data_IF_479061330307
#
_entry.id   IF_479061330307
#
_cell.length_a   1.000
_cell.length_b   1.000
_cell.length_c   1.000
_cell.angle_alpha   90.00
_cell.angle_beta   90.00
_cell.angle_gamma   90.00
#
_symmetry.space_group_name_H-M   'P 1'
#
loop_
_entity.id
_entity.type
_entity.pdbx_description
1 polymer ?
#
# COMPACT_ATOMS: atom_id res chain seq x y z
N UNK A 1 62.77 -75.28 -5.35
CA UNK A 1 62.27 -74.91 -6.42
C UNK A 1 61.02 -73.97 -6.03
N UNK A 2 60.99 -72.59 -6.67
CA UNK A 2 60.01 -72.07 -7.06
C UNK A 2 58.91 -71.89 -7.40
N UNK A 3 57.41 -71.53 -6.46
CA UNK A 3 56.72 -71.21 -6.52
C UNK A 3 55.98 -69.77 -5.87
N UNK A 4 56.09 -68.75 -6.36
CA UNK A 4 55.53 -68.03 -7.14
C UNK A 4 53.82 -67.51 -6.24
N UNK A 5 54.06 -66.02 -6.12
CA UNK A 5 53.18 -64.91 -5.33
C UNK A 5 51.48 -64.93 -6.17
N UNK A 6 50.89 -64.81 -5.68
CA UNK A 6 49.54 -64.04 -5.52
C UNK A 6 48.68 -63.51 -4.57
N UNK A 7 48.66 -62.39 -3.64
CA UNK A 7 48.13 -61.71 -2.64
C UNK A 7 47.36 -60.65 -3.52
N UNK A 8 45.55 -61.25 -3.75
CA UNK A 8 45.06 -60.20 -4.59
C UNK A 8 44.43 -59.73 -3.52
N UNK A 9 45.65 -57.89 -3.80
CA UNK A 9 44.92 -57.08 -3.00
C UNK A 9 43.37 -56.45 -3.00
N UNK A 10 42.79 -56.41 -2.15
CA UNK A 10 41.22 -55.88 -2.41
C UNK A 10 41.52 -54.14 -2.26
N UNK A 11 41.65 -53.74 -3.42
CA UNK A 11 41.68 -51.84 -3.34
C UNK A 11 40.17 -51.45 -3.03
N UNK A 12 39.84 -51.66 -2.15
CA UNK A 12 38.60 -50.42 -1.50
C UNK A 12 38.93 -49.33 -2.00
N UNK A 13 37.92 -48.71 -3.29
CA UNK A 13 38.36 -47.71 -3.42
C UNK A 13 37.31 -46.88 -2.84
N UNK A 14 37.77 -46.12 -1.66
CA UNK A 14 36.80 -45.09 -1.13
C UNK A 14 36.22 -44.16 -1.57
N UNK A 15 35.50 -43.73 -2.70
CA UNK A 15 34.74 -43.06 -3.23
C UNK A 15 34.16 -41.70 -2.41
N UNK A 16 34.96 -40.42 -2.13
CA UNK A 16 34.98 -39.88 -1.48
C UNK A 16 33.64 -39.03 -2.87
N UNK A 17 32.55 -39.44 -1.72
CA UNK A 17 31.03 -38.67 -2.52
C UNK A 17 31.49 -37.21 -2.02
N UNK A 18 31.88 -36.03 -2.66
CA UNK A 18 31.88 -34.83 -2.44
C UNK A 18 30.59 -34.16 -1.95
N UNK A 19 29.89 -34.76 -0.87
CA UNK A 19 28.91 -33.90 -0.11
C UNK A 19 29.07 -32.38 -0.35
N UNK A 20 28.00 -31.90 -1.40
CA UNK A 20 27.98 -30.77 -1.28
C UNK A 20 27.77 -29.79 0.12
N UNK A 21 29.03 -29.36 0.39
CA UNK A 21 28.63 -28.49 1.80
C UNK A 21 27.63 -27.37 1.49
N UNK A 22 26.18 -27.71 1.68
CA UNK A 22 25.17 -27.09 1.89
C UNK A 22 25.87 -26.33 3.26
N UNK A 23 26.64 -24.68 2.64
CA UNK A 23 26.85 -23.95 4.13
C UNK A 23 25.23 -23.46 4.29
N UNK A 24 25.44 -23.63 6.10
CA UNK A 24 24.14 -23.20 6.75
C UNK A 24 24.09 -22.71 6.82
N UNK A 25 23.13 -21.58 5.75
CA UNK A 25 22.21 -20.48 5.84
C UNK A 25 22.05 -20.05 7.25
N UNK A 26 22.40 -19.12 7.57
CA UNK A 26 22.28 -18.51 9.25
C UNK A 26 21.37 -18.22 9.30
N UNK A 27 20.64 -19.39 10.48
CA UNK A 27 19.24 -18.87 10.69
C UNK A 27 18.83 -18.10 11.76
N UNK A 28 20.19 -17.24 11.88
CA UNK A 28 20.06 -15.80 13.17
C UNK A 28 18.95 -15.27 12.30
N UNK A 29 17.50 -15.01 12.86
CA UNK A 29 16.20 -15.09 12.11
C UNK A 29 16.57 -13.42 11.64
N UNK A 30 15.68 -12.90 10.51
CA UNK A 30 15.69 -11.97 9.94
C UNK A 30 17.24 -10.75 9.22
N UNK A 31 17.43 -11.29 8.68
CA UNK A 31 18.25 -10.45 7.79
C UNK A 31 18.17 -9.06 7.53
N UNK A 32 18.63 -8.23 7.88
CA UNK A 32 18.34 -6.42 7.71
C UNK A 32 19.29 -6.22 7.05
N UNK A 33 19.34 -5.68 5.98
CA UNK A 33 19.94 -4.41 4.74
C UNK A 33 19.99 -3.49 4.88
N UNK A 34 20.83 -2.86 5.32
CA UNK A 34 20.31 -1.49 5.72
C UNK A 34 21.11 -0.35 4.58
N UNK A 35 20.49 0.58 4.50
CA UNK A 35 20.73 1.40 3.57
C UNK A 35 21.14 3.04 4.19
N UNK A 36 22.74 3.48 4.08
CA UNK A 36 22.78 5.15 4.36
C UNK A 36 22.56 5.23 6.16
N UNK A 37 22.56 3.99 6.86
CA UNK A 37 22.22 3.84 8.03
C UNK A 37 23.11 4.49 9.46
N UNK A 38 23.12 5.55 9.59
CA UNK A 38 24.18 5.69 10.41
C UNK A 38 24.45 5.58 12.12
N UNK A 39 26.09 5.80 12.96
CA UNK A 39 25.87 5.49 13.94
C UNK A 39 24.92 5.81 15.18
N UNK A 40 24.35 7.51 14.67
CA UNK A 40 23.18 8.11 15.17
C UNK A 40 21.93 7.74 14.88
N UNK A 41 21.50 6.67 14.14
CA UNK A 41 20.47 5.93 14.04
C UNK A 41 20.47 4.63 15.19
N UNK A 42 19.55 4.65 16.01
CA UNK A 42 19.34 3.74 17.16
C UNK A 42 19.44 2.32 16.24
N UNK A 43 18.75 1.99 15.14
CA UNK A 43 18.87 1.06 14.41
C UNK A 43 20.30 0.51 14.05
N UNK A 44 21.18 1.11 13.96
CA UNK A 44 22.40 0.99 14.05
C UNK A 44 23.19 -0.21 13.64
N UNK A 45 22.78 -0.93 15.29
CA UNK A 45 23.20 -1.88 15.73
C UNK A 45 22.65 -3.17 14.70
N UNK A 46 21.61 -3.09 14.07
CA UNK A 46 20.85 -4.42 13.64
C UNK A 46 21.65 -4.15 12.11
N UNK A 47 22.60 -3.78 11.75
CA UNK A 47 23.30 -3.24 10.22
C UNK A 47 24.57 -3.74 9.74
N UNK A 48 24.89 -5.03 9.69
CA UNK A 48 25.64 -5.91 9.31
C UNK A 48 26.01 -5.76 7.68
N UNK A 49 25.08 -5.66 6.77
CA UNK A 49 25.07 -5.49 5.43
C UNK A 49 24.56 -3.76 4.99
N UNK A 50 25.50 -3.34 3.78
CA UNK A 50 24.81 -2.07 4.18
C UNK A 50 25.32 -1.29 2.50
N UNK A 51 24.10 -0.93 2.25
CA UNK A 51 24.23 -0.17 0.46
C UNK A 51 23.98 0.90 0.56
N UNK A 52 24.43 1.47 -0.69
CA UNK A 52 24.92 2.95 -1.21
C UNK A 52 23.25 3.14 -1.71
N UNK A 53 22.23 2.68 -2.18
CA UNK A 53 21.30 2.67 -2.88
C UNK A 53 19.48 1.74 -2.07
N UNK A 54 18.54 2.16 -2.08
CA UNK A 54 17.73 1.40 -1.89
C UNK A 54 17.27 0.44 -3.37
N UNK A 55 17.18 0.40 -3.85
CA UNK A 55 16.77 -0.53 -4.76
C UNK A 55 18.02 -1.66 -5.26
N UNK A 56 19.07 -1.29 -4.69
CA UNK A 56 20.58 -2.12 -4.30
C UNK A 56 19.79 -3.03 -3.05
N UNK A 57 19.71 -2.85 -1.71
CA UNK A 57 19.14 -3.17 -1.13
C UNK A 57 17.96 -4.68 -1.13
N UNK A 58 16.93 -3.75 -2.06
CA UNK A 58 15.95 -4.20 -2.37
C UNK A 58 16.32 -5.87 -3.40
N UNK A 59 17.23 -5.50 -4.33
CA UNK A 59 17.74 -6.50 -4.86
C UNK A 59 18.12 -7.50 -4.07
N UNK A 60 19.14 -7.14 -3.25
CA UNK A 60 20.18 -8.27 -2.74
C UNK A 60 18.97 -8.91 -1.64
N UNK A 61 18.09 -8.70 -1.03
CA UNK A 61 16.99 -9.18 -0.21
C UNK A 61 16.28 -10.71 -0.67
N UNK A 62 16.90 -11.28 0.43
CA UNK A 62 15.76 -12.56 0.33
C UNK A 62 13.91 -12.52 0.45
N UNK A 63 13.39 -13.03 -0.06
CA UNK A 63 11.94 -12.66 -0.19
C UNK A 63 11.86 -13.29 2.11
N UNK A 64 11.06 -11.98 2.30
CA UNK A 64 10.73 -11.47 3.74
C UNK A 64 11.70 -10.73 4.46
N UNK A 65 12.56 -10.46 4.13
CA UNK A 65 13.53 -9.83 4.54
C UNK A 65 13.20 -8.50 4.83
N UNK A 66 14.27 -7.43 5.80
CA UNK A 66 13.71 -6.04 6.14
C UNK A 66 14.97 -5.27 5.41
N UNK A 67 14.75 -3.90 4.33
CA UNK A 67 15.18 -2.97 3.98
C UNK A 67 14.83 -1.77 4.71
N UNK A 68 16.45 -1.68 5.67
CA UNK A 68 15.96 -0.44 6.73
C UNK A 68 16.97 0.99 6.59
N UNK A 69 16.10 1.88 6.04
CA UNK A 69 16.95 2.74 5.09
C UNK A 69 16.80 4.12 6.60
N UNK A 70 18.02 4.70 6.48
CA UNK A 70 18.43 5.60 6.84
C UNK A 70 17.25 7.00 6.70
N UNK A 71 17.97 7.93 7.72
CA UNK A 71 17.79 9.21 7.15
C UNK A 71 18.30 10.00 5.98
N UNK A 72 17.39 10.39 5.47
CA UNK A 72 17.80 10.82 3.65
C UNK A 72 17.13 11.13 2.97
N UNK A 73 17.62 11.82 1.63
CA UNK A 73 16.88 12.32 0.45
C UNK A 73 17.53 11.35 -0.70
N UNK A 74 16.11 10.12 -1.06
CA UNK A 74 16.92 8.97 -2.11
C UNK A 74 16.34 9.35 -3.41
N UNK A 75 17.22 9.89 -4.19
CA UNK A 75 16.83 9.90 -5.65
C UNK A 75 16.57 9.40 -6.93
N UNK A 76 15.73 7.73 -6.09
CA UNK A 76 15.05 6.84 -6.87
C UNK A 76 13.73 6.21 -7.24
N UNK A 77 13.81 5.30 -8.33
CA UNK A 77 12.34 4.85 -8.66
C UNK A 77 12.57 3.54 -7.57
N UNK A 78 11.85 2.78 -7.26
CA UNK A 78 11.62 1.43 -6.29
C UNK A 78 10.87 0.71 -7.03
N UNK A 79 11.26 -0.45 -7.69
CA UNK A 79 10.50 -1.77 -7.94
C UNK A 79 11.08 -2.79 -6.72
N UNK A 80 9.53 -3.47 -6.46
CA UNK A 80 9.58 -4.54 -5.51
C UNK A 80 8.70 -5.71 -5.93
N UNK A 81 9.28 -6.86 -5.88
CA UNK A 81 8.67 -8.05 -6.95
C UNK A 81 9.24 -9.18 -5.84
N UNK A 82 9.76 -8.91 -4.44
CA UNK A 82 9.65 -10.04 -3.97
C UNK A 82 8.59 -10.00 -2.12
N UNK A 83 8.52 -10.85 -0.98
CA UNK A 83 8.15 -10.26 0.02
C UNK A 83 9.46 -9.45 0.71
N UNK A 84 8.60 -8.21 1.39
CA UNK A 84 10.28 -7.69 2.11
C UNK A 84 9.25 -6.57 3.00
N UNK A 85 10.29 -5.78 3.76
CA UNK A 85 9.64 -5.14 4.72
C UNK A 85 10.37 -3.36 4.25
N UNK A 86 9.89 -2.57 3.38
CA UNK A 86 10.94 -1.27 3.10
C UNK A 86 10.72 -0.07 4.57
N UNK A 87 11.37 -0.27 5.45
CA UNK A 87 11.38 0.70 7.14
C UNK A 87 12.12 2.25 6.15
N UNK A 88 11.92 3.04 6.22
CA UNK A 88 12.52 4.63 6.64
C UNK A 88 12.67 4.56 7.76
N UNK A 89 13.53 5.67 7.98
CA UNK A 89 14.01 6.27 9.40
C UNK A 89 12.38 7.28 10.23
N UNK A 90 11.99 7.10 9.36
CA UNK A 90 10.70 8.21 9.94
C UNK A 90 10.28 8.64 8.57
N UNK A 91 9.20 9.10 8.57
CA UNK A 91 8.37 10.15 7.84
C UNK A 91 8.78 11.20 7.38
N UNK A 92 9.04 11.87 8.46
CA UNK A 92 10.37 13.04 8.12
C UNK A 92 11.66 13.11 8.26
N UNK A 93 12.20 11.80 8.08
CA UNK A 93 14.04 11.64 8.33
C UNK A 93 14.22 11.47 6.80
N UNK A 94 13.17 10.49 6.05
CA UNK A 94 13.35 9.26 4.98
C UNK A 94 12.82 9.50 4.36
N UNK A 95 12.98 10.16 2.84
CA UNK A 95 12.16 10.57 1.49
C UNK A 95 13.02 10.30 0.01
N UNK A 96 11.74 8.96 -0.37
CA UNK A 96 12.09 8.87 -1.74
C UNK A 96 11.69 9.87 -2.31
N UNK A 97 12.29 10.52 -3.44
CA UNK A 97 12.52 11.97 -3.85
C UNK A 97 12.41 11.99 -5.41
N UNK A 98 12.24 11.18 -6.10
CA UNK A 98 12.93 10.73 -7.88
C UNK A 98 13.36 12.11 -8.14
N UNK A 99 14.05 12.90 -9.25
CA UNK A 99 14.37 13.71 -9.82
C UNK A 99 13.91 13.78 -10.90
N UNK A 100 14.11 12.51 -11.24
CA UNK A 100 13.08 12.22 -12.91
C UNK A 100 12.45 11.25 -12.72
N UNK A 101 11.13 10.82 -13.70
CA UNK A 101 10.64 9.26 -13.39
C UNK A 101 10.74 8.81 -14.84
N UNK A 102 9.99 7.83 -14.93
CA UNK A 102 10.10 7.14 -16.32
C UNK A 102 9.08 5.81 -16.35
N UNK A 103 8.69 5.48 -17.44
CA UNK A 103 7.04 4.62 -17.04
C UNK A 103 7.88 2.61 -16.64
N UNK A 104 7.82 2.70 -15.47
CA UNK A 104 8.12 1.09 -15.00
C UNK A 104 7.21 -0.07 -14.66
N UNK A 105 6.07 0.35 -15.05
CA UNK A 105 4.97 -1.01 -15.20
C UNK A 105 3.89 0.16 -16.32
N UNK A 106 2.71 -1.10 -16.41
CA UNK A 106 1.66 -0.52 -17.41
C UNK A 106 0.62 -0.99 -16.57
N UNK A 107 -0.66 -0.52 -16.27
CA UNK A 107 -1.99 -0.70 -16.00
C UNK A 107 -2.59 -2.21 -16.67
N UNK A 108 -2.97 -2.53 -15.61
CA UNK A 108 -3.68 -3.95 -15.68
C UNK A 108 -4.94 -4.32 -16.77
N UNK A 109 -5.42 -2.79 -16.40
CA UNK A 109 -6.77 -2.94 -17.24
C UNK A 109 -7.06 -2.44 -18.79
N UNK A 110 -5.84 -1.26 -18.75
CA UNK A 110 -5.79 -0.27 -20.46
C UNK A 110 -4.61 -0.70 -20.85
N UNK A 111 -3.16 -1.46 -20.38
CA UNK A 111 -1.79 -1.52 -20.71
C UNK A 111 -1.09 -0.17 -21.17
N UNK A 112 -1.92 0.72 -20.23
CA UNK A 112 -1.54 2.47 -20.60
C UNK A 112 0.07 2.30 -19.73
N UNK A 113 0.60 2.98 -19.83
CA UNK A 113 2.06 2.93 -19.17
C UNK A 113 1.69 3.86 -17.83
N UNK A 114 2.43 3.48 -16.86
CA UNK A 114 2.57 3.72 -15.32
C UNK A 114 4.01 4.18 -14.94
N UNK A 115 4.38 5.42 -14.50
CA UNK A 115 5.62 5.77 -13.71
C UNK A 115 4.88 5.66 -12.19
N UNK A 116 5.29 4.64 -11.59
CA UNK A 116 5.25 4.82 -9.73
C UNK A 116 6.51 4.98 -9.43
N UNK A 117 6.51 6.04 -8.45
CA UNK A 117 8.13 6.32 -7.63
C UNK A 117 8.13 5.10 -6.44
N UNK A 118 7.47 4.01 -5.86
CA UNK A 118 7.62 2.76 -5.17
C UNK A 118 6.03 1.86 -5.71
N UNK A 119 7.21 0.99 -6.52
CA UNK A 119 6.44 0.13 -7.61
C UNK A 119 6.00 -1.52 -6.81
N UNK A 120 4.96 -1.92 -5.76
CA UNK A 120 5.07 -3.02 -6.01
C UNK A 120 4.38 -3.63 -6.91
N UNK A 121 4.86 -5.27 -7.82
CA UNK A 121 4.85 -5.65 -8.78
C UNK A 121 4.04 -7.24 -8.44
N UNK A 122 3.09 -7.94 -8.57
CA UNK A 122 3.25 -9.36 -8.99
C UNK A 122 3.71 -10.10 -7.46
N UNK A 123 4.12 -9.17 -6.50
CA UNK A 123 3.80 -9.80 -4.76
C UNK A 123 3.27 -10.00 -3.84
N UNK A 124 3.97 -10.52 -2.92
CA UNK A 124 2.81 -10.47 -1.73
C UNK A 124 3.54 -10.23 -0.47
N UNK A 125 2.93 -9.60 0.79
CA UNK A 125 3.19 -9.47 1.99
C UNK A 125 4.54 -8.47 1.95
N UNK A 126 4.41 -7.35 0.76
CA UNK A 126 5.33 -6.53 1.19
C UNK A 126 4.67 -5.15 2.13
N UNK A 127 5.74 -4.65 2.66
CA UNK A 127 5.21 -3.55 3.86
C UNK A 127 6.35 -2.31 3.52
N UNK A 128 5.60 -0.82 3.37
CA UNK A 128 5.92 0.21 3.14
C UNK A 128 5.94 0.70 4.26
N UNK A 129 6.59 1.55 5.84
CA UNK A 129 6.53 1.92 6.56
C UNK A 129 7.64 3.10 6.96
N UNK A 130 6.98 3.81 7.44
CA UNK A 130 7.94 4.82 8.40
C UNK A 130 8.49 5.66 7.19
N UNK A 131 8.19 6.47 6.07
CA UNK A 131 9.01 6.78 4.84
C UNK A 131 8.10 7.99 3.95
N UNK A 132 8.71 9.12 3.63
CA UNK A 132 7.89 9.79 2.91
C UNK A 132 8.25 9.38 1.37
N UNK A 133 7.09 9.77 0.47
CA UNK A 133 7.46 9.30 -1.45
C UNK A 133 6.76 10.55 -1.21
N UNK A 134 7.44 11.79 -1.98
CA UNK A 134 7.67 12.80 -2.56
C UNK A 134 7.47 13.12 -4.00
N UNK A 135 6.74 13.51 -5.10
CA UNK A 135 6.55 13.59 -6.41
C UNK A 135 6.83 15.12 -6.82
N UNK A 136 7.46 15.73 -5.84
CA UNK A 136 7.75 17.20 -6.64
C UNK A 136 8.67 17.60 -7.73
N UNK A 137 9.73 16.98 -7.40
CA UNK A 137 10.54 16.94 -9.02
C UNK A 137 10.08 16.38 -10.04
N UNK A 138 9.88 15.49 -9.96
CA UNK A 138 9.44 14.46 -10.96
C UNK A 138 8.09 14.81 -11.76
N UNK A 139 7.15 15.26 -11.31
CA UNK A 139 5.58 15.65 -11.37
C UNK A 139 5.70 16.69 -12.39
N UNK A 140 6.80 17.50 -12.82
CA UNK A 140 6.94 18.43 -14.06
C UNK A 140 7.63 18.23 -15.57
N UNK A 141 8.04 16.65 -15.54
CA UNK A 141 8.61 16.05 -16.88
C UNK A 141 7.13 15.48 -17.99
N UNK A 142 6.29 15.11 -17.20
CA UNK A 142 5.39 14.93 -18.07
C UNK A 142 4.22 14.89 -18.43
N UNK A 143 2.65 15.05 -19.24
CA UNK A 143 1.60 15.65 -19.80
C UNK A 143 0.98 14.31 -18.63
N UNK A 144 -0.38 13.91 -19.16
CA UNK A 144 -1.13 12.97 -18.63
C UNK A 144 -0.45 10.93 -19.26
N UNK A 145 0.54 11.01 -19.48
CA UNK A 145 1.23 9.99 -20.16
C UNK A 145 3.03 10.00 -19.82
N UNK A 146 3.39 8.82 -19.32
CA UNK A 146 2.74 7.83 -18.68
C UNK A 146 1.67 8.33 -16.89
N UNK A 147 1.33 7.30 -16.55
CA UNK A 147 0.26 8.29 -15.37
C UNK A 147 1.37 8.05 -13.99
N UNK A 148 0.99 9.12 -13.57
CA UNK A 148 1.72 9.10 -12.23
C UNK A 148 1.65 8.67 -11.03
N UNK A 149 1.82 7.87 -10.63
CA UNK A 149 2.10 7.48 -9.09
C UNK A 149 2.63 7.51 -8.31
N UNK A 150 2.13 7.71 -6.31
CA UNK A 150 3.69 8.03 -5.66
C UNK A 150 3.39 6.64 -5.37
N UNK A 151 2.76 5.29 -4.41
CA UNK A 151 2.84 4.31 -4.02
C UNK A 151 2.12 3.77 -4.72
N UNK A 152 2.48 2.47 -5.99
CA UNK A 152 1.62 1.37 -6.69
C UNK A 152 1.38 -0.10 -6.35
N UNK A 153 0.53 -0.53 -5.83
CA UNK A 153 0.66 -1.83 -5.52
C UNK A 153 -0.22 -2.47 -6.64
N UNK A 154 0.51 -3.50 -7.66
CA UNK A 154 0.03 -4.19 -8.95
C UNK A 154 -0.24 -5.50 -8.87
N UNK A 155 -1.19 -6.35 -8.43
CA UNK A 155 -1.44 -7.30 -8.47
C UNK A 155 -0.69 -8.02 -7.22
N UNK A 156 -0.91 -7.05 -5.89
CA UNK A 156 -0.03 -7.58 -5.17
C UNK A 156 -0.65 -7.60 -3.53
N UNK A 157 0.02 -7.62 -2.85
CA UNK A 157 -0.58 -7.52 -1.44
C UNK A 157 0.79 -7.03 -0.38
N UNK A 158 -0.14 -6.50 0.55
CA UNK A 158 0.92 -5.97 1.70
C UNK A 158 0.22 -4.82 2.62
N UNK A 159 1.29 -3.96 3.00
CA UNK A 159 1.12 -2.84 3.99
C UNK A 159 1.55 -1.44 3.49
N UNK A 160 0.75 -0.29 3.97
CA UNK A 160 1.25 1.19 3.92
C UNK A 160 0.93 1.90 5.26
N UNK A 161 2.15 1.64 5.83
CA UNK A 161 1.72 2.34 7.26
C UNK A 161 2.50 3.39 8.03
N UNK A 162 2.10 4.44 8.45
CA UNK A 162 2.79 5.64 9.07
C UNK A 162 3.30 6.61 7.50
N UNK A 163 3.50 6.42 7.08
CA UNK A 163 3.92 7.81 5.39
C UNK A 163 2.92 8.53 5.30
N UNK A 164 4.02 9.16 4.48
CA UNK A 164 3.70 10.75 3.81
C UNK A 164 3.33 10.14 1.99
N UNK A 165 2.82 10.40 1.48
CA UNK A 165 2.71 10.49 0.24
C UNK A 165 2.22 11.93 -0.55
N UNK A 166 3.37 12.54 -1.24
CA UNK A 166 2.94 13.63 -1.31
C UNK A 166 3.12 14.34 -2.50
N UNK A 167 3.08 15.77 -2.99
CA UNK A 167 3.55 16.40 -4.06
C UNK A 167 2.87 15.38 -5.75
N UNK A 168 2.55 14.52 -5.32
CA UNK A 168 1.91 13.53 -6.57
C UNK A 168 1.02 14.45 -7.75
N UNK A 169 1.21 14.95 -7.84
CA UNK A 169 0.61 15.88 -9.01
C UNK A 169 1.23 16.47 -10.52
N UNK A 170 0.93 16.96 -11.55
CA UNK A 170 1.08 17.84 -12.85
C UNK A 170 0.71 19.38 -12.23
N UNK A 171 1.64 20.14 -11.81
CA UNK A 171 1.17 21.36 -11.90
C UNK A 171 0.86 22.23 -13.25
N UNK A 172 1.70 21.57 -14.13
CA UNK A 172 1.42 22.10 -15.56
C UNK A 172 0.33 21.15 -16.22
N UNK A 173 -0.34 20.35 -15.86
CA UNK A 173 -1.78 19.43 -16.91
C UNK A 173 -2.23 19.18 -15.67
N UNK A 174 -3.42 20.27 -15.23
CA UNK A 174 -3.94 19.93 -14.00
C UNK A 174 -5.66 18.63 -15.01
N UNK A 175 -5.97 18.03 -14.57
CA UNK A 175 -7.46 17.10 -15.30
C UNK A 175 -6.85 15.95 -15.81
N UNK A 176 -5.52 15.68 -15.73
CA UNK A 176 -5.09 14.05 -16.18
C UNK A 176 -5.45 13.13 -14.97
N UNK A 177 -5.88 11.77 -15.77
CA UNK A 177 -7.11 11.10 -14.62
C UNK A 177 -6.00 9.86 -13.84
N UNK A 178 -4.77 9.40 -14.62
CA UNK A 178 -3.96 8.54 -14.08
C UNK A 178 -2.96 9.02 -13.18
N UNK A 179 -3.20 10.10 -11.94
CA UNK A 179 -2.21 10.72 -11.37
C UNK A 179 -2.73 10.43 -9.84
N UNK A 180 -2.29 9.67 -8.62
CA UNK A 180 -2.89 9.22 -7.77
C UNK A 180 -1.37 9.04 -7.03
N UNK A 181 -2.10 9.39 -5.47
CA UNK A 181 -0.86 9.09 -4.28
C UNK A 181 -0.78 7.57 -4.19
N UNK A 182 -1.85 6.92 -3.43
CA UNK A 182 -1.86 5.62 -3.58
C UNK A 182 -2.74 4.98 -4.43
N UNK A 183 -2.08 3.86 -5.20
CA UNK A 183 -3.07 3.07 -6.66
C UNK A 183 -3.04 1.66 -5.88
N UNK A 184 -4.01 1.04 -5.81
CA UNK A 184 -4.01 -0.18 -5.75
C UNK A 184 -4.90 -1.45 -6.87
N UNK A 185 -4.49 -2.01 -7.47
CA UNK A 185 -4.70 -2.53 -8.80
C UNK A 185 -4.13 -4.00 -9.17
N UNK A 186 -5.50 -4.33 -9.53
CA UNK A 186 -5.66 -6.04 -9.48
C UNK A 186 -6.47 -6.24 -11.26
N UNK A 187 -5.63 -7.52 -11.66
CA UNK A 187 -6.08 -7.74 -12.93
C UNK A 187 -7.42 -8.37 -13.00
N UNK A 188 -8.37 -7.39 -12.56
CA UNK A 188 -9.95 -8.20 -12.78
C UNK A 188 -10.43 -9.66 -12.58
N UNK A 189 -9.67 -10.31 -11.00
CA UNK A 189 -9.75 -11.05 -10.37
C UNK A 189 -9.21 -12.58 -10.58
N UNK A 190 -8.22 -12.55 -11.71
CA UNK A 190 -7.86 -13.87 -12.71
C UNK A 190 -6.92 -14.46 -11.06
N UNK A 191 -6.39 -15.51 -11.64
CA UNK A 191 -5.55 -16.11 -10.68
C UNK A 191 -4.47 -15.56 -10.46
N UNK A 192 -3.73 -15.21 -9.60
CA UNK A 192 -2.30 -14.53 -9.01
C UNK A 192 -2.31 -12.94 -9.30
N UNK A 193 -3.72 -12.65 -9.85
CA UNK A 193 -4.22 -10.99 -9.92
C UNK A 193 -4.78 -9.90 -9.38
N UNK A 194 -4.68 -10.60 -8.18
CA UNK A 194 -5.20 -9.88 -6.83
C UNK A 194 -4.70 -9.28 -6.08
N UNK A 195 -5.39 -7.90 -5.72
CA UNK A 195 -4.92 -6.82 -4.68
C UNK A 195 -5.52 -7.16 -3.42
N UNK A 196 -3.81 -6.78 -2.22
CA UNK A 196 -5.18 -6.94 -0.79
C UNK A 196 -3.96 -6.08 -0.70
N UNK A 197 -4.44 -4.80 0.44
CA UNK A 197 -3.55 -4.18 0.78
C UNK A 197 -4.41 -3.27 2.14
N UNK A 198 -3.23 -3.16 3.29
CA UNK A 198 -3.90 -2.01 4.44
C UNK A 198 -3.29 -1.10 4.43
N UNK A 199 -4.21 0.09 4.24
CA UNK A 199 -3.50 1.17 4.10
C UNK A 199 -3.73 2.18 5.74
N UNK A 200 -2.88 2.25 6.92
CA UNK A 200 -3.06 2.56 7.74
C UNK A 200 -1.86 3.62 8.37
N UNK A 201 -2.87 4.72 8.93
CA UNK A 201 -1.90 5.94 9.42
C UNK A 201 -1.01 6.51 8.94
N UNK A 202 -1.19 6.73 7.50
CA UNK A 202 -0.65 7.53 6.20
C UNK A 202 -1.33 8.80 6.37
N UNK A 203 -0.44 9.73 5.46
CA UNK A 203 -0.77 11.21 5.06
C UNK A 203 -0.69 11.23 3.96
N UNK A 204 -1.82 11.14 3.05
CA UNK A 204 -1.83 11.51 1.42
C UNK A 204 -2.21 12.99 0.96
N UNK A 205 -1.33 13.97 0.62
CA UNK A 205 -2.12 15.02 0.56
C UNK A 205 -1.44 15.38 -0.76
N UNK A 206 -1.44 16.54 -1.60
CA UNK A 206 -1.08 17.48 -2.95
C UNK A 206 -1.03 16.31 -3.57
N UNK A 207 -2.16 15.76 -4.06
CA UNK A 207 -2.24 14.69 -5.43
C UNK A 207 -2.47 15.39 -6.73
N UNK A 208 -2.96 14.71 -7.52
CA UNK A 208 -3.15 15.69 -8.97
C UNK A 208 -5.51 15.13 -9.19
N UNK A 209 -4.62 13.57 -9.16
CA UNK A 209 -6.50 13.32 -9.10
C UNK A 209 -7.10 12.56 -8.29
N UNK A 210 -6.54 11.51 -7.31
CA UNK A 210 -6.83 10.73 -5.89
C UNK A 210 -6.00 10.69 -5.01
N UNK A 211 -6.43 10.61 -4.03
CA UNK A 211 -5.32 10.57 -3.08
C UNK A 211 -4.84 8.94 -2.82
N UNK A 212 -5.76 8.49 -2.66
CA UNK A 212 -6.02 7.14 -2.22
C UNK A 212 -7.04 5.96 -3.35
N UNK A 213 -6.68 5.34 -4.35
CA UNK A 213 -7.56 4.80 -5.54
C UNK A 213 -7.13 3.15 -5.30
N UNK A 214 -8.03 2.54 -5.52
CA UNK A 214 -8.51 0.77 -5.12
C UNK A 214 -9.55 0.85 -6.49
N UNK A 215 -9.02 -0.40 -7.83
CA UNK A 215 -9.67 -0.47 -8.32
C UNK A 215 -10.04 -1.59 -8.77
N UNK A 216 -10.42 -2.00 -9.60
CA UNK A 216 -10.93 -3.96 -10.80
C UNK A 216 -11.49 -4.78 -9.50
N UNK A 217 -12.45 -5.64 -10.03
CA UNK A 217 -12.66 -7.02 -9.09
C UNK A 217 -11.53 -7.74 -8.64
N UNK A 218 -11.40 -7.94 -7.49
CA UNK A 218 -10.10 -8.64 -6.89
C UNK A 218 -8.94 -8.06 -6.49
N UNK A 219 -9.94 -6.29 -6.10
CA UNK A 219 -8.79 -5.48 -5.21
C UNK A 219 -9.48 -5.76 -4.16
N UNK A 220 -8.72 -5.58 -2.92
CA UNK A 220 -9.24 -5.51 -1.09
C UNK A 220 -8.47 -4.50 -0.80
N UNK A 221 -9.33 -3.53 -0.21
CA UNK A 221 -8.47 -2.45 0.78
C UNK A 221 -9.35 -2.04 2.32
N UNK A 222 -7.60 -2.38 2.97
CA UNK A 222 -8.50 -1.66 4.50
C UNK A 222 -7.83 -0.56 4.39
N UNK A 223 -8.46 0.68 5.12
CA UNK A 223 -8.30 2.00 4.88
C UNK A 223 -8.20 2.33 6.40
N UNK A 224 -7.43 2.95 7.41
CA UNK A 224 -8.24 3.21 8.80
C UNK A 224 -6.96 3.83 9.07
N UNK A 225 -7.26 5.33 9.83
CA UNK A 225 -6.30 5.99 11.00
C UNK A 225 -5.48 7.11 9.79
N UNK A 226 -5.70 7.47 9.17
CA UNK A 226 -5.17 8.18 8.27
C UNK A 226 -5.51 9.53 7.94
N UNK A 227 -4.88 10.45 8.60
CA UNK A 227 -4.72 12.20 8.26
C UNK A 227 -6.22 12.42 7.05
N UNK A 228 -6.99 14.02 7.70
CA UNK A 228 -8.19 14.32 7.24
C UNK A 228 -7.28 14.76 6.32
N UNK A 229 -6.45 15.38 5.30
CA UNK A 229 -6.14 15.77 4.03
C UNK A 229 -6.23 14.63 3.02
N UNK A 230 -6.40 13.56 3.50
CA UNK A 230 -6.33 12.67 3.05
C UNK A 230 -8.07 12.20 1.87
N UNK A 231 -7.84 12.90 0.23
CA UNK A 231 -9.17 12.66 0.07
C UNK A 231 -9.21 10.98 -0.89
N UNK A 232 -10.25 10.20 -0.34
CA UNK A 232 -10.34 8.63 -0.61
C UNK A 232 -11.32 8.75 -2.12
N UNK A 233 -11.33 8.38 -2.76
CA UNK A 233 -12.04 7.49 -4.48
C UNK A 233 -11.78 6.11 -4.07
N UNK A 234 -12.53 5.53 -3.63
CA UNK A 234 -13.17 4.09 -3.55
C UNK A 234 -14.25 4.51 -5.08
N UNK A 235 -13.22 3.66 -5.85
CA UNK A 235 -14.39 3.63 -7.35
C UNK A 235 -14.53 1.70 -7.32
N UNK A 236 -15.43 1.49 -6.60
CA UNK A 236 -16.26 0.05 -7.46
C UNK A 236 -17.08 -0.17 -7.73
N UNK A 237 -15.92 -0.20 -8.80
CA UNK A 237 -17.10 -0.57 -10.18
C UNK A 237 -17.27 -1.97 -10.45
N UNK A 238 -18.79 -2.32 -10.18
CA UNK A 238 -19.58 -3.17 -11.35
C UNK A 238 -21.13 -2.96 -10.75
N UNK A 239 -21.92 -2.14 -11.32
CA UNK A 239 -23.59 -2.36 -11.01
C UNK A 239 -24.58 -1.40 -10.14
N UNK A 240 -24.26 -0.72 -10.57
CA UNK A 240 -25.80 0.19 -9.87
C UNK A 240 -25.79 1.53 -9.30
N UNK A 241 -25.99 2.49 -9.59
CA UNK A 241 -26.66 4.09 -8.86
C UNK A 241 -26.01 4.20 -7.51
N UNK A 242 -24.61 4.29 -7.57
CA UNK A 242 -24.14 5.88 -6.78
C UNK A 242 -23.29 6.36 -7.02
N UNK A 243 -23.31 7.14 -8.31
CA UNK A 243 -22.33 8.06 -9.28
C UNK A 243 -22.46 9.27 -9.35
N UNK A 244 -21.97 10.22 -8.49
CA UNK A 244 -21.80 11.68 -7.83
C UNK A 244 -22.17 11.79 -6.71
N UNK A 245 -21.83 12.18 -5.46
CA UNK A 245 -21.79 12.72 -5.15
C UNK A 245 -20.57 12.74 -3.63
N UNK A 246 -19.22 12.38 -3.94
CA UNK A 246 -18.90 12.52 -1.99
C UNK A 246 -17.54 13.93 -2.08
N UNK A 247 -18.27 15.07 -3.11
CA UNK A 247 -17.49 16.54 -3.36
C UNK A 247 -18.24 17.17 -2.53
N UNK A 248 -18.91 17.69 -1.80
CA UNK A 248 -19.45 18.40 -0.35
C UNK A 248 -19.62 18.36 0.56
N UNK A 249 -19.02 17.33 1.34
CA UNK A 249 -19.12 16.96 2.84
C UNK A 249 -17.77 17.95 3.36
N UNK A 250 -18.68 18.96 4.26
CA UNK A 250 -17.59 19.62 5.04
C UNK A 250 -17.43 19.22 6.53
N UNK A 251 -18.52 18.02 7.09
CA UNK A 251 -18.62 17.38 8.15
C UNK A 251 -18.54 15.90 8.21
N UNK A 252 -17.89 15.02 9.45
CA UNK A 252 -17.93 13.92 9.32
C UNK A 252 -19.73 13.21 9.33
N UNK A 253 -20.41 13.90 10.01
CA UNK A 253 -22.24 13.65 9.74
C UNK A 253 -22.32 13.77 8.97
N UNK A 254 -22.47 14.61 7.79
CA UNK A 254 -22.72 14.76 6.85
C UNK A 254 -22.10 12.79 5.90
N UNK A 255 -20.93 12.42 5.91
CA UNK A 255 -20.46 11.63 5.19
C UNK A 255 -21.31 10.38 5.89
N UNK A 256 -21.83 10.74 7.15
CA UNK A 256 -22.15 9.68 7.99
C UNK A 256 -23.73 9.18 7.22
N UNK A 257 -24.57 10.52 7.03
CA UNK A 257 -25.64 10.18 6.46
C UNK A 257 -25.98 9.95 4.87
N UNK A 258 -24.96 9.77 4.34
CA UNK A 258 -25.08 10.37 3.08
C UNK A 258 -24.66 8.33 2.86
N UNK A 259 -23.85 7.81 3.57
CA UNK A 259 -23.46 5.93 3.63
C UNK A 259 -24.47 5.09 3.94
N UNK A 260 -25.87 5.77 4.33
CA UNK A 260 -26.80 5.18 5.64
C UNK A 260 -27.58 5.34 4.72
N UNK A 261 -27.55 6.42 3.43
CA UNK A 261 -28.85 6.27 2.65
C UNK A 261 -27.73 5.17 0.83
N UNK A 262 -27.09 5.11 0.69
CA UNK A 262 -26.73 4.35 -0.33
C UNK A 262 -26.64 2.57 0.10
N UNK A 263 -26.36 2.34 1.45
CA UNK A 263 -26.47 1.00 2.14
C UNK A 263 -28.21 0.31 2.07
N UNK A 264 -28.95 1.64 2.20
CA UNK A 264 -30.43 0.96 2.25
C UNK A 264 -30.91 0.84 0.73
N UNK A 265 -30.27 1.15 -0.15
CA UNK A 265 -30.81 1.13 -1.82
C UNK A 265 -30.28 -0.23 -2.71
N UNK A 266 -28.99 -1.08 -2.23
CA UNK A 266 -28.61 -2.09 -2.57
C UNK A 266 -29.18 -3.35 -2.70
N UNK A 267 -29.78 -4.07 -4.25
CA UNK A 267 -30.75 -5.21 -4.01
C UNK A 267 -29.97 -6.25 -3.41
N UNK A 268 -30.46 -7.34 -2.81
CA UNK A 268 -29.82 -8.36 -2.35
C UNK A 268 -29.20 -9.33 -3.50
N UNK A 269 -27.81 -9.55 -2.94
CA UNK A 269 -27.00 -10.57 -4.23
C UNK A 269 -28.14 -11.85 -4.06
N UNK A 270 -28.17 -12.73 -4.97
CA UNK A 270 -28.63 -13.87 -5.16
C UNK A 270 -27.54 -15.28 -4.40
N UNK A 271 -26.83 -14.86 -3.88
CA UNK A 271 -25.50 -16.10 -3.75
C UNK A 271 -25.99 -16.16 -2.15
N UNK A 272 -26.62 -15.30 -1.41
CA UNK A 272 -26.81 -15.31 0.01
C UNK A 272 -25.42 -15.40 1.43
N UNK A 273 -24.06 -14.84 0.88
CA UNK A 273 -23.15 -14.11 1.24
C UNK A 273 -23.41 -12.62 1.40
N UNK A 274 -22.76 -11.83 2.52
CA UNK A 274 -23.18 -10.68 2.67
C UNK A 274 -21.20 -10.11 2.35
N UNK A 275 -21.16 -9.33 1.15
CA UNK A 275 -19.97 -8.81 1.11
C UNK A 275 -19.48 -7.46 1.81
N UNK A 276 -19.30 -7.77 3.30
CA UNK A 276 -18.91 -6.69 4.20
C UNK A 276 -17.69 -6.02 3.69
N UNK A 277 -18.28 -4.37 2.99
CA UNK A 277 -17.30 -3.38 3.65
C UNK A 277 -17.05 -2.87 4.82
N UNK A 278 -15.64 -3.46 5.16
CA UNK A 278 -15.46 -2.95 6.45
C UNK A 278 -15.04 -1.85 7.15
N UNK A 279 -16.09 -0.55 6.54
CA UNK A 279 -14.67 0.68 7.12
C UNK A 279 -14.72 0.75 8.62
N UNK A 280 -13.47 0.24 9.30
CA UNK A 280 -13.57 0.50 10.52
C UNK A 280 -12.83 2.37 10.87
N UNK A 281 -14.12 2.55 12.10
CA UNK A 281 -14.01 3.76 12.18
C UNK A 281 -12.88 4.73 12.59
N UNK A 282 -12.14 5.98 12.61
CA UNK A 282 -11.44 6.75 12.75
C UNK A 282 -11.78 7.62 13.87
N UNK A 283 -10.96 7.50 15.26
CA UNK A 283 -10.40 8.39 15.87
C UNK A 283 -10.32 7.34 17.77
N UNK A 284 -9.64 7.76 18.49
CA UNK A 284 -9.12 7.13 19.84
C UNK A 284 -10.11 7.80 20.85
N UNK A 285 -10.53 8.24 20.68
CA UNK A 285 -11.57 8.98 22.02
C UNK A 285 -12.93 7.90 22.08
N UNK A 286 -13.44 7.16 22.79
CA UNK A 286 -14.68 6.15 23.06
C UNK A 286 -14.49 4.50 22.26
N UNK A 287 -13.13 4.32 22.78
CA UNK A 287 -13.62 2.79 22.98
C UNK A 287 -14.42 2.46 24.25
N UNK A 288 -16.00 1.68 23.90
CA UNK A 288 -16.48 0.74 24.85
C UNK A 288 -17.52 0.36 23.55
N UNK A 289 -17.91 -0.76 23.78
CA UNK A 289 -19.37 -1.10 22.99
C UNK A 289 -19.51 -1.56 21.86
N UNK A 290 -19.50 -3.05 21.26
CA UNK A 290 -20.46 -4.17 21.32
C UNK A 290 -19.81 -5.08 20.05
N UNK A 291 -19.61 -6.13 20.87
CA UNK A 291 -19.52 -7.63 20.39
C UNK A 291 -21.09 -7.98 20.38
N UNK A 292 -21.30 -8.75 18.93
CA UNK A 292 -22.26 -9.41 18.25
C UNK A 292 -24.09 -9.25 17.69
N UNK A 293 -23.91 -11.09 17.19
CA UNK A 293 -24.70 -10.60 15.75
C UNK A 293 -26.33 -10.72 16.25
N UNK A 294 -26.96 -9.77 15.00
CA UNK A 294 -28.58 -9.85 14.33
C UNK A 294 -29.72 -8.75 15.00
N UNK A 295 -30.68 -8.68 15.21
CA UNK A 295 -31.29 -7.35 14.02
C UNK A 295 -32.06 -6.33 15.00
N UNK A 296 -31.68 -4.66 15.23
CA UNK A 296 -32.09 -4.14 16.01
C UNK A 296 -33.30 -3.70 14.95
N UNK A 297 -34.44 -3.49 15.68
CA UNK A 297 -35.84 -2.49 15.05
C UNK A 297 -35.32 -1.07 15.80
N UNK A 298 -35.78 -0.53 14.82
CA UNK A 298 -35.66 1.39 15.83
C UNK A 298 -37.18 1.86 16.02
N UNK A 299 -36.87 1.99 17.65
CA UNK A 299 -38.10 2.71 18.15
C UNK A 299 -37.31 4.31 18.55
N UNK A 300 -38.46 5.08 17.99
CA UNK A 300 -38.27 6.52 18.31
C UNK A 300 -37.96 7.17 19.46
N UNK A 301 -37.11 8.03 19.92
CA UNK A 301 -37.26 8.70 20.81
C UNK A 301 -36.99 10.45 21.17
N UNK A 302 -37.89 11.32 21.18
CA UNK A 302 -37.98 12.52 20.68
C UNK A 302 -36.95 13.23 21.97
N UNK A 303 -35.81 13.83 21.77
CA UNK A 303 -35.16 15.12 22.94
C UNK A 303 -34.67 16.52 22.38
N UNK A 304 -35.56 17.10 22.70
CA UNK A 304 -35.41 18.94 22.10
C UNK A 304 -34.57 19.30 23.19
N UNK A 305 -33.79 20.35 22.10
CA UNK A 305 -33.47 21.81 23.01
C UNK A 305 -32.84 22.80 21.52
N UNK A 306 -33.23 23.83 20.75
CA UNK A 306 -33.67 25.01 21.26
C UNK A 306 -32.72 25.66 21.78
N UNK A 307 -31.74 26.63 21.12
CA UNK A 307 -31.37 27.85 20.87
C UNK A 307 -30.93 28.31 19.61
N UNK A 308 -31.86 29.04 18.79
CA UNK A 308 -31.88 30.87 18.59
C UNK A 308 -31.11 31.39 18.35
N UNK A 309 -30.61 32.11 17.25
CA UNK A 309 -31.71 33.05 16.37
C UNK A 309 -31.00 33.60 15.07
N UNK A 310 -32.41 33.46 14.16
CA UNK A 310 -32.98 34.62 13.31
C UNK A 310 -31.43 35.21 12.33
N UNK A 311 -31.64 34.84 11.25
CA UNK A 311 -32.43 36.23 10.25
C UNK A 311 -33.02 35.11 8.91
N UNK A 312 -34.82 35.81 9.05
CA UNK A 312 -35.41 35.19 7.58
C UNK A 312 -35.81 36.04 6.81
N UNK A 313 -35.65 35.99 5.77
CA UNK A 313 -36.42 36.99 4.49
C UNK A 313 -37.19 36.21 3.58
N UNK A 314 -38.03 36.25 3.43
CA UNK A 314 -39.56 35.20 2.69
C UNK A 314 -39.10 35.05 1.54
N UNK A 315 -40.01 33.60 1.10
CA UNK A 315 -40.33 33.16 0.11
C UNK A 315 -40.83 31.57 -0.05
N UNK A 316 -41.27 31.32 0.23
CA UNK A 316 -41.93 30.03 -0.72
C UNK A 316 -41.58 28.61 -0.16
N UNK A 317 -42.19 28.32 0.82
CA UNK A 317 -42.14 26.44 1.04
C UNK A 317 -41.58 25.43 0.88
N UNK A 318 -41.13 25.17 2.26
CA UNK A 318 -40.17 23.68 2.65
C UNK A 318 -41.02 23.14 3.56
#
# INVERSE_FOLDING_TARGET
MLKIVSIVGLVVALSFLSVPIVRAQDTDGITVHCVIVTPADPRFFSCDDQHATIQDAINHAEPGETVLVGAGTYAEQLVITKPLILEGAGSTLTSIKPTIVVANTTSLFSGAPIAAIVLVDGTTSVAVTDLTVDGSPAGLAFACSPGYVGIFYRASSGAIQDTHVTNIHHPAAPGCQAVLGIFVQSGNGGPGLNSSVAILQNVVDVYGKNGITANEPGTFVSVTNNLPKTVFRLVLERGDWCQETLFRATSISQQISWLAACSSSMPVAASGEPRAIRILRMNKTLAQEAWAPRPIRLSTNKQTNRDQNLFCTRGARC
#
